data_IF_474967158126
#
_entry.id   IF_474967158126
#
_cell.length_a   1.000
_cell.length_b   1.000
_cell.length_c   1.000
_cell.angle_alpha   90.00
_cell.angle_beta   90.00
_cell.angle_gamma   90.00
#
_symmetry.space_group_name_H-M   'P 1'
#
loop_
_entity.id
_entity.type
_entity.pdbx_description
1 polymer ?
#
# COMPACT_ATOMS: atom_id res chain seq x y z
N UNK A 1 1.61 0.76 -9.35
CA UNK A 1 0.91 -0.37 -10.02
C UNK A 1 0.11 -1.56 -9.07
N UNK A 2 -0.78 -1.63 -9.85
CA UNK A 2 -1.86 -1.93 -9.01
C UNK A 2 -1.70 -3.58 -9.42
N UNK A 3 -2.35 -5.01 -8.39
CA UNK A 3 -2.52 -6.08 -8.42
C UNK A 3 -3.39 -6.57 -8.26
N UNK A 4 -4.17 -7.98 -8.68
CA UNK A 4 -5.44 -8.06 -8.69
C UNK A 4 -5.26 -9.26 -9.17
N UNK A 5 -6.23 -10.47 -8.08
CA UNK A 5 -6.68 -11.72 -8.05
C UNK A 5 -8.10 -11.86 -8.47
N UNK A 6 -9.00 -12.10 -9.13
CA UNK A 6 -10.28 -12.23 -9.78
C UNK A 6 -10.64 -13.63 -9.31
N UNK A 7 -12.00 -14.22 -8.99
CA UNK A 7 -11.94 -15.14 -8.93
C UNK A 7 -12.58 -16.22 -10.43
N UNK A 8 -12.10 -17.21 -10.57
CA UNK A 8 -12.28 -17.50 -12.28
C UNK A 8 -13.71 -18.30 -12.26
N UNK A 9 -14.08 -18.24 -13.48
CA UNK A 9 -15.61 -19.12 -13.50
C UNK A 9 -14.82 -20.54 -13.45
N UNK A 10 -14.08 -21.39 -13.75
CA UNK A 10 -13.91 -22.62 -12.91
C UNK A 10 -13.55 -23.17 -11.35
N UNK A 11 -14.46 -23.88 -11.26
CA UNK A 11 -14.33 -23.89 -9.48
C UNK A 11 -12.76 -24.35 -9.12
N UNK A 12 -11.71 -23.84 -9.55
CA UNK A 12 -10.48 -23.97 -8.64
C UNK A 12 -9.89 -23.35 -7.19
N UNK A 13 -9.73 -24.17 -6.53
CA UNK A 13 -9.51 -23.75 -4.96
C UNK A 13 -8.53 -22.58 -5.04
N UNK A 14 -7.66 -22.53 -6.00
CA UNK A 14 -6.57 -21.51 -6.04
C UNK A 14 -6.74 -19.92 -5.69
N UNK A 15 -8.52 -19.38 -6.69
CA UNK A 15 -8.52 -17.98 -6.12
C UNK A 15 -8.94 -17.62 -4.83
N UNK A 16 -9.97 -18.59 -4.46
CA UNK A 16 -10.36 -18.48 -2.87
C UNK A 16 -9.13 -18.36 -1.86
N UNK A 17 -8.31 -19.35 -1.80
CA UNK A 17 -7.23 -19.20 -1.29
C UNK A 17 -6.16 -17.97 -1.03
N UNK A 18 -5.78 -17.80 -2.02
CA UNK A 18 -5.06 -16.42 -2.48
C UNK A 18 -6.02 -14.58 -2.02
N UNK A 19 -7.29 -15.12 -2.17
CA UNK A 19 -7.79 -14.15 -1.27
C UNK A 19 -7.90 -13.97 -0.18
N UNK A 20 -8.00 -14.97 0.62
CA UNK A 20 -7.86 -15.21 2.47
C UNK A 20 -6.75 -15.40 2.37
N UNK A 21 -5.48 -15.10 1.76
CA UNK A 21 -4.17 -15.07 2.03
C UNK A 21 -3.83 -13.68 2.28
N UNK A 22 -4.28 -12.49 1.35
CA UNK A 22 -4.31 -11.47 1.47
C UNK A 22 -5.06 -10.20 2.12
N UNK A 23 -6.19 -11.39 2.73
CA UNK A 23 -7.05 -10.62 4.00
C UNK A 23 -6.31 -10.72 5.23
N UNK A 24 -5.35 -11.96 5.25
CA UNK A 24 -4.86 -12.02 6.58
C UNK A 24 -3.11 -11.59 7.02
N UNK A 25 -3.20 -10.59 5.53
CA UNK A 25 -1.75 -10.10 5.31
C UNK A 25 -1.52 -8.80 6.33
N UNK A 26 -0.83 -8.91 6.98
CA UNK A 26 -0.86 -6.95 7.33
C UNK A 26 -0.16 -6.36 6.33
N UNK A 27 -0.56 -5.02 6.80
CA UNK A 27 -0.09 -4.04 5.69
C UNK A 27 1.35 -3.66 5.79
N UNK A 28 2.45 -3.31 4.94
CA UNK A 28 3.93 -3.31 4.78
C UNK A 28 4.64 -4.18 5.18
N UNK A 29 3.98 -5.54 4.83
CA UNK A 29 4.68 -7.10 4.76
C UNK A 29 5.01 -6.75 3.45
N UNK A 30 6.51 -7.46 3.61
CA UNK A 30 7.17 -7.63 1.90
C UNK A 30 6.60 -8.98 1.23
N UNK A 31 6.19 -8.62 0.18
CA UNK A 31 5.72 -10.22 -0.59
C UNK A 31 6.30 -10.24 -2.29
N UNK A 32 6.44 -11.54 -2.41
CA UNK A 32 7.03 -11.87 -3.68
C UNK A 32 5.68 -12.27 -4.58
N UNK A 33 5.62 -11.48 -5.45
CA UNK A 33 3.95 -11.79 -6.72
C UNK A 33 5.01 -12.00 -8.10
N UNK A 34 3.97 -13.14 -8.58
CA UNK A 34 4.37 -13.97 -9.46
C UNK A 34 3.14 -13.88 -10.41
N UNK A 35 2.78 -13.14 -11.72
CA UNK A 35 1.91 -13.20 -12.16
C UNK A 35 2.01 -12.25 -13.87
N UNK A 36 1.29 -11.92 -14.49
CA UNK A 36 0.93 -11.69 -16.12
C UNK A 36 0.52 -9.86 -15.88
N UNK A 37 1.40 -9.17 -16.78
CA UNK A 37 1.14 -8.09 -16.94
C UNK A 37 -0.52 -7.48 -18.13
N UNK A 38 -1.61 -7.09 -17.57
CA UNK A 38 -2.45 -6.74 -18.32
C UNK A 38 -2.60 -5.09 -18.64
N UNK A 39 -3.40 -4.83 -19.97
CA UNK A 39 -3.48 -3.31 -19.45
C UNK A 39 -4.71 -3.26 -18.97
N UNK A 40 -4.52 -2.05 -18.24
CA UNK A 40 -5.75 -0.92 -17.19
C UNK A 40 -5.55 -0.11 -17.22
N UNK A 41 -6.62 0.72 -16.88
CA UNK A 41 -6.41 2.09 -16.57
C UNK A 41 -6.72 2.38 -14.88
N UNK A 42 -5.75 2.63 -14.36
CA UNK A 42 -5.54 2.75 -12.76
C UNK A 42 -5.07 3.93 -12.41
N UNK A 43 -5.72 4.90 -11.64
CA UNK A 43 -5.59 6.66 -11.51
C UNK A 43 -4.81 6.49 -10.04
N UNK A 44 -4.98 5.37 -9.18
CA UNK A 44 -4.18 5.41 -7.82
C UNK A 44 -2.38 5.18 -7.55
N UNK A 45 -2.10 5.18 -8.92
CA UNK A 45 -0.88 4.08 -8.90
C UNK A 45 0.48 5.10 -9.89
N UNK A 46 1.61 4.96 -9.40
CA UNK A 46 2.38 5.29 -10.69
C UNK A 46 2.52 4.85 -12.33
N UNK A 47 1.63 3.54 -12.18
CA UNK A 47 1.66 2.53 -13.34
C UNK A 47 0.70 2.98 -13.00
N UNK A 48 0.12 3.14 -14.50
CA UNK A 48 -1.37 3.79 -15.01
C UNK A 48 -2.03 2.56 -15.76
N UNK A 49 -1.17 2.13 -16.57
CA UNK A 49 -1.50 1.80 -18.26
C UNK A 49 -1.90 0.37 -18.05
N UNK A 50 -1.01 0.03 -17.22
CA UNK A 50 -0.93 -1.93 -16.54
C UNK A 50 -1.51 -2.28 -14.77
N UNK A 51 -1.81 -3.46 -15.20
CA UNK A 51 -2.11 -3.94 -13.45
C UNK A 51 -1.31 -5.65 -14.08
N UNK A 52 -0.83 -5.79 -12.66
CA UNK A 52 -0.99 -6.85 -12.37
C UNK A 52 -1.25 -8.20 -12.02
N UNK A 53 -1.90 -9.33 -13.16
CA UNK A 53 -2.87 -10.31 -12.56
C UNK A 53 -2.22 -11.15 -11.85
N UNK A 54 -2.48 -11.51 -10.08
CA UNK A 54 -1.56 -12.24 -9.70
C UNK A 54 -2.03 -14.18 -10.16
N UNK A 55 -0.88 -14.86 -10.21
CA UNK A 55 -0.89 -16.13 -10.64
C UNK A 55 -0.45 -17.03 -8.73
N UNK A 56 0.73 -16.06 -8.34
CA UNK A 56 1.60 -17.02 -7.27
C UNK A 56 2.08 -15.75 -6.48
N UNK A 57 1.34 -15.77 -4.90
CA UNK A 57 1.87 -14.98 -4.47
C UNK A 57 2.48 -15.66 -2.81
N UNK A 58 3.96 -14.73 -2.34
CA UNK A 58 4.63 -15.58 -1.24
C UNK A 58 4.88 -14.37 -0.37
N UNK A 59 4.83 -14.46 0.92
CA UNK A 59 4.96 -13.54 1.96
C UNK A 59 6.76 -13.73 2.26
N UNK A 60 7.75 -13.11 2.00
CA UNK A 60 9.05 -13.04 2.35
C UNK A 60 9.39 -12.57 3.70
N UNK A 61 8.51 -11.31 4.36
CA UNK A 61 8.85 -10.83 5.57
C UNK A 61 7.64 -9.98 6.04
N UNK A 62 7.01 -10.71 6.74
CA UNK A 62 5.72 -10.13 7.37
C UNK A 62 5.85 -8.82 8.21
N UNK A 63 5.33 -8.11 8.49
CA UNK A 63 5.17 -6.92 9.28
C UNK A 63 4.30 -7.39 10.23
N UNK A 64 4.68 -5.85 11.74
CA UNK A 64 3.46 -6.29 12.21
C UNK A 64 2.36 -5.82 12.38
N UNK A 65 1.22 -6.26 12.93
CA UNK A 65 -0.12 -6.03 12.93
C UNK A 65 -0.48 -4.42 13.02
N UNK A 66 0.21 -4.00 13.88
CA UNK A 66 -0.11 -2.41 14.46
C UNK A 66 0.96 -1.61 13.94
N UNK A 67 0.69 -0.96 13.39
CA UNK A 67 1.97 0.18 12.73
C UNK A 67 1.82 1.57 13.17
N UNK A 68 2.69 2.11 13.76
CA UNK A 68 3.05 3.13 14.09
C UNK A 68 1.80 4.29 13.97
N UNK A 69 2.27 4.24 12.61
CA UNK A 69 0.85 5.60 11.77
C UNK A 69 0.87 4.61 10.59
N UNK A 70 -0.47 4.94 9.35
CA UNK A 70 0.04 4.55 8.03
C UNK A 70 0.68 5.56 6.88
N UNK A 71 1.66 4.61 6.08
CA UNK A 71 2.12 5.32 5.34
C UNK A 71 0.95 6.43 4.35
N UNK A 72 0.23 6.21 3.89
CA UNK A 72 -0.91 7.01 3.80
C UNK A 72 -1.16 8.38 4.42
N UNK A 73 -1.21 8.19 5.69
CA UNK A 73 -1.58 9.37 6.41
C UNK A 73 -0.48 10.23 6.23
N UNK A 74 1.04 10.09 6.40
CA UNK A 74 2.42 10.48 6.59
C UNK A 74 2.40 11.27 5.34
N UNK A 75 1.70 10.60 4.14
CA UNK A 75 2.31 10.81 2.92
C UNK A 75 1.17 12.34 2.37
N UNK A 76 -0.33 12.37 2.80
CA UNK A 76 -0.91 13.71 2.77
C UNK A 76 -0.33 15.19 2.68
N UNK A 77 -0.34 16.07 1.53
CA UNK A 77 -0.15 17.23 1.57
C UNK A 77 -1.18 18.25 2.97
N UNK A 78 -0.54 18.76 3.85
CA UNK A 78 -0.78 19.96 4.60
C UNK A 78 -2.21 20.58 4.37
N UNK A 79 -2.14 21.18 3.21
CA UNK A 79 -3.22 21.39 2.61
C UNK A 79 -4.19 20.60 2.52
N UNK A 80 -4.45 19.28 2.05
CA UNK A 80 -5.74 17.97 2.06
C UNK A 80 -6.12 17.89 3.59
N UNK A 81 -4.65 17.95 4.68
CA UNK A 81 -5.25 17.52 5.89
C UNK A 81 -6.11 18.85 6.52
N UNK A 82 -5.86 20.29 6.14
CA UNK A 82 -6.50 21.31 6.46
C UNK A 82 -8.13 21.57 6.16
N UNK A 83 -8.08 21.14 4.81
CA UNK A 83 -9.87 21.17 4.33
C UNK A 83 -10.00 20.02 5.01
N UNK A 84 -9.77 18.77 5.02
CA UNK A 84 -10.80 17.94 5.85
C UNK A 84 -10.75 18.31 6.87
N UNK A 85 -10.61 19.32 7.48
CA UNK A 85 -11.04 19.44 9.26
C UNK A 85 -12.56 19.83 9.16
N UNK A 86 -13.15 20.47 8.19
CA UNK A 86 -14.35 20.64 7.89
C UNK A 86 -15.12 19.42 7.76
N UNK A 87 -15.21 18.63 7.45
CA UNK A 87 -15.42 16.81 6.94
C UNK A 87 -15.95 16.54 8.19
N UNK A 88 -16.89 15.39 7.85
CA UNK A 88 -17.16 14.39 8.83
C UNK A 88 -16.18 13.35 9.18
N UNK A 89 -14.84 13.47 8.56
CA UNK A 89 -14.03 12.56 9.13
C UNK A 89 -12.55 12.83 8.75
N UNK A 90 -12.28 13.88 9.20
CA UNK A 90 -11.00 14.82 8.98
C UNK A 90 -10.36 13.80 9.32
N UNK A 91 -9.02 14.16 8.17
CA UNK A 91 -7.74 13.71 8.09
C UNK A 91 -6.56 13.59 9.15
N UNK A 92 -6.48 12.66 10.18
CA UNK A 92 -5.27 12.96 11.49
C UNK A 92 -4.03 13.11 10.72
N UNK A 93 -3.20 13.98 11.57
CA UNK A 93 -1.57 14.43 11.44
C UNK A 93 -1.09 13.42 11.98
N UNK A 94 0.41 12.69 11.00
CA UNK A 94 0.80 12.50 11.67
C UNK A 94 1.81 13.18 12.38
N UNK A 95 2.52 13.25 13.29
CA UNK A 95 3.29 14.55 14.30
C UNK A 95 4.65 14.15 14.72
N UNK A 96 4.92 15.38 14.49
CA UNK A 96 7.15 14.89 13.95
C UNK A 96 7.31 14.33 14.66
N UNK A 97 7.02 14.29 16.36
CA UNK A 97 7.99 13.26 17.47
C UNK A 97 7.22 11.91 16.91
N UNK A 98 6.16 11.25 16.33
CA UNK A 98 5.97 9.99 16.09
C UNK A 98 6.57 9.30 14.75
N UNK A 99 7.17 10.12 13.94
CA UNK A 99 7.55 10.43 12.67
C UNK A 99 8.92 9.72 12.93
N UNK A 100 9.69 10.49 13.82
CA UNK A 100 11.03 10.81 14.25
C UNK A 100 11.21 9.21 14.98
N UNK A 101 10.55 8.87 16.16
CA UNK A 101 10.12 7.60 16.93
C UNK A 101 10.13 6.25 16.04
N UNK A 102 9.66 6.64 14.74
CA UNK A 102 9.41 5.43 13.79
C UNK A 102 10.02 5.60 12.33
N UNK A 103 11.20 6.36 12.27
CA UNK A 103 12.08 7.08 11.04
C UNK A 103 12.15 6.14 9.97
N UNK A 104 12.22 4.72 10.53
CA UNK A 104 12.53 3.89 9.31
C UNK A 104 11.02 3.65 8.66
N UNK A 105 9.82 3.52 9.12
CA UNK A 105 8.26 3.85 8.14
C UNK A 105 8.33 4.98 7.37
N UNK A 106 8.61 6.06 8.57
CA UNK A 106 8.51 7.86 7.64
C UNK A 106 9.41 7.69 6.47
N UNK A 107 10.88 7.20 6.36
CA UNK A 107 11.67 7.38 4.93
C UNK A 107 11.00 6.55 3.96
N UNK A 108 9.77 5.66 3.93
CA UNK A 108 9.63 4.56 3.20
C UNK A 108 8.22 5.33 2.35
N UNK A 109 8.26 7.03 2.52
CA UNK A 109 6.92 7.54 2.08
C UNK A 109 8.02 8.36 0.90
N UNK A 110 7.19 8.23 -0.11
CA UNK A 110 7.75 8.89 -1.19
C UNK A 110 8.45 9.97 -1.41
N UNK A 111 7.84 11.53 -0.66
CA UNK A 111 8.54 12.30 -0.93
C UNK A 111 9.75 12.09 -0.15
N UNK A 112 9.94 11.78 1.45
CA UNK A 112 11.22 11.41 2.22
C UNK A 112 12.07 10.87 1.63
N UNK A 113 11.73 9.76 0.96
CA UNK A 113 12.97 8.82 0.03
C UNK A 113 13.47 9.09 -0.36
N UNK A 114 12.65 10.42 -1.50
CA UNK A 114 13.22 11.31 -2.74
C UNK A 114 14.16 12.32 -2.06
N UNK A 115 13.46 13.17 -1.45
CA UNK A 115 14.57 14.05 -0.12
C UNK A 115 16.09 13.55 -0.41
N UNK A 116 16.00 12.61 0.16
CA UNK A 116 17.10 11.30 0.45
C UNK A 116 18.15 11.37 -0.31
N UNK A 117 17.56 10.48 -1.40
CA UNK A 117 18.32 10.25 -3.14
C UNK A 117 18.61 11.55 -3.71
N UNK A 118 18.17 12.45 -3.62
CA UNK A 118 18.74 13.66 -4.25
C UNK A 118 19.79 14.41 -3.26
N UNK A 119 19.86 14.34 -2.02
CA UNK A 119 20.92 14.64 -1.44
C UNK A 119 22.36 14.05 -1.63
#
# INVERSE_FOLDING_TARGET
MQAVKFRGNEVGADSTTISTFFKNLSLESLVDICGSLVAANVTGCSRTDVELQIERAYCVSRAAETLPFLQADAQRPEAEIIASAETKRPFVRVLQNLRLDSRWLDLRVPAHNAILRVK
#
